data_IF_437015468684
#
_entry.id   IF_437015468684
#
_cell.length_a   1.000
_cell.length_b   1.000
_cell.length_c   1.000
_cell.angle_alpha   90.00
_cell.angle_beta   90.00
_cell.angle_gamma   90.00
#
_symmetry.space_group_name_H-M   'P 1'
#
loop_
_entity.id
_entity.type
_entity.pdbx_description
1 polymer ?
#
# COMPACT_ATOMS: atom_id res chain seq x y z
N UNK A 1 -27.01 -5.41 -40.73
CA UNK A 1 -25.49 -6.02 -40.22
C UNK A 1 -26.15 -6.20 -38.96
N UNK A 2 -25.72 -7.36 -38.16
CA UNK A 2 -26.02 -7.84 -36.67
C UNK A 2 -24.37 -7.57 -36.39
N UNK A 3 -24.05 -6.67 -35.30
CA UNK A 3 -22.76 -7.28 -34.86
C UNK A 3 -22.69 -8.54 -33.79
N UNK A 4 -21.97 -9.22 -34.52
CA UNK A 4 -21.94 -10.22 -33.33
C UNK A 4 -20.97 -9.94 -31.88
N UNK A 5 -21.81 -9.82 -30.92
CA UNK A 5 -21.13 -9.06 -29.69
C UNK A 5 -20.27 -10.65 -29.34
N UNK A 6 -18.99 -10.18 -29.53
CA UNK A 6 -17.71 -10.56 -28.55
C UNK A 6 -17.52 -10.83 -27.41
N UNK A 7 -17.74 -11.94 -26.86
CA UNK A 7 -17.85 -12.80 -25.57
C UNK A 7 -16.67 -12.35 -24.57
N UNK A 8 -15.61 -11.82 -25.36
CA UNK A 8 -14.60 -10.77 -24.74
C UNK A 8 -14.26 -9.59 -24.70
N UNK A 9 -15.67 -8.92 -24.36
CA UNK A 9 -15.90 -7.91 -23.74
C UNK A 9 -14.49 -6.86 -22.39
N UNK A 10 -13.35 -7.56 -22.42
CA UNK A 10 -12.51 -6.93 -21.16
C UNK A 10 -12.21 -5.64 -21.76
N UNK A 11 -12.61 -4.72 -20.68
CA UNK A 11 -12.39 -3.32 -20.27
C UNK A 11 -10.92 -2.89 -20.54
N UNK A 12 -10.27 -1.96 -20.49
CA UNK A 12 -9.08 -1.33 -20.01
C UNK A 12 -8.88 -1.68 -18.98
N UNK A 13 -9.67 -1.08 -17.82
CA UNK A 13 -9.27 -1.45 -16.69
C UNK A 13 -8.74 -3.33 -16.30
N UNK A 14 -9.52 -3.74 -16.83
CA UNK A 14 -9.33 -5.36 -16.79
C UNK A 14 -7.96 -6.32 -17.54
N UNK A 15 -7.78 -5.34 -18.59
CA UNK A 15 -6.31 -5.06 -18.92
C UNK A 15 -5.58 -5.39 -18.15
N UNK A 16 -5.48 -4.09 -17.50
CA UNK A 16 -4.44 -3.17 -16.70
C UNK A 16 -4.35 -4.12 -15.40
N UNK A 17 -5.34 -4.97 -14.94
CA UNK A 17 -5.44 -5.58 -13.43
C UNK A 17 -4.47 -7.04 -13.74
N UNK A 18 -4.63 -7.55 -14.86
CA UNK A 18 -4.15 -8.76 -15.42
C UNK A 18 -2.98 -9.22 -15.05
N UNK A 19 -1.82 -7.96 -14.76
CA UNK A 19 -0.11 -8.26 -14.54
C UNK A 19 -0.19 -8.48 -12.84
N UNK A 20 -0.91 -7.74 -12.09
CA UNK A 20 -1.08 -8.07 -10.72
C UNK A 20 -1.73 -9.19 -10.51
N UNK A 21 -2.84 -9.68 -11.07
CA UNK A 21 -3.30 -11.32 -11.02
C UNK A 21 -2.32 -12.26 -11.35
N UNK A 22 -1.27 -11.65 -12.68
CA UNK A 22 -0.83 -13.18 -12.94
C UNK A 22 0.17 -13.55 -11.73
N UNK A 23 0.79 -12.80 -11.68
CA UNK A 23 2.35 -12.36 -10.72
C UNK A 23 1.88 -13.62 -9.14
N UNK A 24 0.61 -13.71 -8.38
CA UNK A 24 0.34 -14.23 -7.74
C UNK A 24 0.69 -16.16 -8.36
N UNK A 25 -0.20 -16.33 -9.54
CA UNK A 25 -0.01 -17.49 -10.29
C UNK A 25 0.94 -18.30 -10.39
N UNK A 26 2.39 -17.52 -10.73
CA UNK A 26 3.59 -18.21 -10.71
C UNK A 26 3.70 -18.70 -9.50
N UNK A 27 4.00 -17.75 -8.14
CA UNK A 27 4.09 -18.20 -7.14
C UNK A 27 3.27 -19.77 -6.83
N UNK A 28 2.04 -19.34 -6.75
CA UNK A 28 1.42 -20.83 -7.00
C UNK A 28 1.25 -21.99 -7.67
N UNK A 29 1.74 -22.04 -9.02
CA UNK A 29 1.98 -22.72 -9.64
C UNK A 29 3.59 -23.26 -9.25
N UNK A 30 4.76 -22.97 -8.76
CA UNK A 30 5.71 -23.41 -8.71
C UNK A 30 6.19 -23.98 -7.41
N UNK A 31 4.86 -23.39 -6.40
CA UNK A 31 4.44 -23.76 -5.31
C UNK A 31 3.97 -25.70 -5.28
N UNK A 32 3.03 -25.19 -5.99
CA UNK A 32 2.45 -27.14 -6.73
C UNK A 32 3.41 -27.88 -7.74
N UNK A 33 4.57 -27.28 -8.51
CA UNK A 33 5.37 -28.26 -9.18
C UNK A 33 6.31 -28.56 -7.89
N UNK A 34 7.22 -27.73 -7.27
CA UNK A 34 7.85 -28.34 -6.12
C UNK A 34 7.31 -29.24 -5.38
N UNK A 35 5.90 -29.00 -4.84
CA UNK A 35 5.25 -30.03 -4.10
C UNK A 35 5.38 -31.47 -4.56
N UNK A 36 4.87 -31.53 -6.06
CA UNK A 36 4.67 -32.95 -7.02
C UNK A 36 6.01 -33.45 -7.66
N UNK A 37 7.45 -32.86 -7.02
CA UNK A 37 8.41 -33.11 -7.23
C UNK A 37 9.07 -34.33 -6.52
N UNK A 38 10.11 -34.87 -6.80
CA UNK A 38 10.93 -35.97 -5.66
C UNK A 38 11.50 -35.29 -5.37
N UNK A 39 12.45 -35.43 -4.06
CA UNK A 39 13.46 -34.50 -3.18
C UNK A 39 15.03 -35.08 -4.31
N UNK A 40 15.16 -36.42 -4.91
CA UNK A 40 16.42 -36.65 -5.21
C UNK A 40 16.33 -36.07 -7.12
N UNK A 41 15.08 -35.58 -7.43
CA UNK A 41 14.99 -34.73 -8.95
C UNK A 41 16.08 -33.49 -9.08
N UNK A 42 16.00 -33.81 -10.50
CA UNK A 42 17.32 -32.85 -10.93
C UNK A 42 16.78 -31.12 -10.94
N UNK A 43 15.42 -30.98 -10.95
CA UNK A 43 14.42 -29.65 -10.92
C UNK A 43 14.09 -29.36 -9.54
N UNK A 44 14.09 -29.86 -8.18
CA UNK A 44 13.97 -29.77 -7.16
C UNK A 44 14.41 -28.56 -6.44
N UNK A 45 15.88 -28.91 -6.76
CA UNK A 45 16.60 -27.15 -6.20
C UNK A 45 16.47 -25.67 -7.69
N UNK A 46 16.42 -26.11 -8.58
CA UNK A 46 15.73 -25.32 -9.32
C UNK A 46 14.73 -24.01 -9.06
N UNK A 47 13.84 -25.59 -8.96
CA UNK A 47 12.34 -24.90 -8.60
C UNK A 47 12.11 -23.95 -7.13
N UNK A 48 12.89 -24.22 -6.50
CA UNK A 48 12.85 -23.73 -5.04
C UNK A 48 13.71 -22.02 -5.06
N UNK A 49 14.94 -22.20 -5.95
CA UNK A 49 15.57 -20.96 -6.09
C UNK A 49 14.00 -19.85 -6.53
N UNK A 50 13.99 -20.34 -7.90
CA UNK A 50 12.61 -19.79 -8.33
C UNK A 50 11.19 -19.35 -7.52
N UNK A 51 10.61 -20.30 -6.48
CA UNK A 51 10.18 -19.92 -5.92
C UNK A 51 10.78 -18.87 -4.70
N UNK A 52 11.38 -18.93 -4.31
CA UNK A 52 12.15 -17.76 -3.42
C UNK A 52 12.34 -16.67 -4.01
N UNK A 53 12.97 -16.76 -5.28
CA UNK A 53 13.28 -14.90 -6.24
C UNK A 53 11.49 -15.02 -6.37
N UNK A 54 10.56 -15.34 -7.01
CA UNK A 54 9.15 -14.74 -6.87
C UNK A 54 8.95 -14.58 -5.10
N UNK A 55 8.80 -15.04 -4.64
CA UNK A 55 8.38 -14.32 -3.00
C UNK A 55 9.52 -13.50 -2.62
N UNK A 56 10.61 -13.19 -2.60
CA UNK A 56 11.35 -12.39 -2.83
C UNK A 56 10.79 -10.79 -3.55
N UNK A 57 10.57 -11.11 -4.66
CA UNK A 57 9.67 -10.11 -5.56
C UNK A 57 8.10 -9.90 -5.63
N UNK A 58 7.85 -10.56 -4.49
CA UNK A 58 6.44 -9.99 -4.49
C UNK A 58 6.84 -9.33 -3.04
N UNK A 59 7.32 -9.57 -2.09
CA UNK A 59 7.55 -8.55 -0.98
C UNK A 59 8.33 -7.43 -1.81
N UNK A 60 8.86 -7.19 -2.47
CA UNK A 60 9.56 -6.11 -2.64
C UNK A 60 8.60 -4.84 -3.57
N UNK A 61 7.72 -5.99 -4.15
CA UNK A 61 6.82 -5.17 -5.13
C UNK A 61 5.71 -4.73 -4.26
N UNK A 62 5.48 -5.39 -2.97
CA UNK A 62 4.52 -4.86 -2.37
C UNK A 62 5.08 -3.37 -1.70
N UNK A 63 6.23 -3.47 -1.09
CA UNK A 63 6.83 -2.53 -0.02
C UNK A 63 7.10 -1.01 -1.42
N UNK A 64 7.83 -1.44 -2.70
CA UNK A 64 7.62 -0.60 -3.36
C UNK A 64 5.76 0.36 -3.50
N UNK A 65 4.90 -0.11 -3.30
CA UNK A 65 3.86 0.25 -3.25
C UNK A 65 3.59 0.62 -1.88
N UNK A 66 3.57 0.79 -1.25
CA UNK A 66 3.72 0.81 0.30
C UNK A 66 4.31 2.55 0.28
N UNK A 67 5.72 2.11 0.05
CA UNK A 67 6.12 3.79 -0.28
C UNK A 67 5.80 4.40 -1.47
N UNK A 68 4.81 4.12 -2.52
CA UNK A 68 4.55 5.12 -3.76
C UNK A 68 3.20 5.86 -2.60
N UNK A 69 2.15 5.02 -1.92
CA UNK A 69 1.29 4.99 -1.25
C UNK A 69 1.43 6.12 -0.40
N UNK A 70 2.64 5.94 0.21
CA UNK A 70 3.22 7.02 1.45
C UNK A 70 3.80 7.95 0.81
N UNK A 71 4.12 8.59 -0.21
CA UNK A 71 4.98 9.49 -0.47
C UNK A 71 3.58 10.36 -1.30
N UNK A 72 2.96 9.52 -1.70
CA UNK A 72 1.29 10.27 -2.69
C UNK A 72 0.28 10.86 -1.22
N UNK A 73 0.40 10.21 -0.25
CA UNK A 73 -0.44 10.88 1.05
C UNK A 73 0.37 11.49 1.70
N UNK A 74 1.61 11.93 1.36
CA UNK A 74 2.44 13.41 2.06
C UNK A 74 2.27 14.51 1.36
N UNK A 75 2.21 13.92 0.13
CA UNK A 75 2.38 14.83 -0.91
C UNK A 75 0.87 15.82 -1.15
N UNK A 76 -0.28 15.21 -0.75
CA UNK A 76 -1.53 15.54 -0.38
C UNK A 76 -1.61 16.25 0.67
N UNK A 77 -1.33 15.95 2.01
CA UNK A 77 -1.06 16.53 3.13
C UNK A 77 -0.63 17.94 2.98
N UNK A 78 0.87 17.76 2.47
CA UNK A 78 1.18 18.89 1.67
C UNK A 78 0.83 20.11 0.78
N UNK A 79 0.14 20.13 0.08
CA UNK A 79 -0.87 21.08 -0.79
C UNK A 79 -2.32 21.42 0.31
N UNK A 80 -2.61 20.63 1.16
CA UNK A 80 -3.78 20.92 2.04
C UNK A 80 -3.22 21.54 3.30
N UNK A 81 -1.59 21.99 3.78
CA UNK A 81 -1.48 22.39 4.71
C UNK A 81 -1.47 23.89 4.53
N UNK A 82 -1.62 24.80 4.87
CA UNK A 82 -1.58 26.85 4.69
C UNK A 82 -0.49 27.15 5.03
N UNK A 83 0.54 26.20 5.79
CA UNK A 83 2.11 26.86 6.51
C UNK A 83 2.80 26.51 5.49
N UNK A 84 3.61 27.22 5.06
CA UNK A 84 4.30 27.18 3.91
C UNK A 84 5.79 26.51 4.56
N UNK A 85 6.39 26.90 5.92
CA UNK A 85 7.54 25.83 6.14
C UNK A 85 7.33 24.45 6.29
N UNK A 86 5.98 23.82 6.82
CA UNK A 86 5.55 22.80 7.06
C UNK A 86 5.27 21.67 5.75
N UNK A 87 4.94 22.90 4.38
CA UNK A 87 4.68 21.81 3.16
C UNK A 87 5.78 22.16 2.66
N UNK A 88 7.12 22.68 2.76
CA UNK A 88 8.15 22.78 2.59
C UNK A 88 9.08 21.25 3.30
N UNK A 89 8.60 21.03 4.68
CA UNK A 89 9.28 20.01 5.43
C UNK A 89 8.85 19.39 4.90
N UNK A 90 7.44 18.93 4.56
CA UNK A 90 6.56 17.35 4.00
C UNK A 90 6.96 17.39 2.64
N UNK A 91 7.44 18.29 2.01
CA UNK A 91 7.84 17.84 0.41
C UNK A 91 9.44 17.68 0.01
N UNK A 92 10.40 17.69 1.45
CA UNK A 92 11.71 17.38 1.55
C UNK A 92 11.99 15.42 1.31
N UNK A 93 13.27 15.32 0.87
CA UNK A 93 13.32 13.86 1.01
C UNK A 93 13.85 13.45 2.34
N UNK A 94 13.78 14.01 3.17
CA UNK A 94 14.13 13.69 4.76
C UNK A 94 13.44 12.81 5.65
N UNK A 95 11.46 13.20 5.22
CA UNK A 95 10.78 13.19 6.05
C UNK A 95 9.88 11.77 5.22
N UNK A 96 10.33 10.80 6.07
CA UNK A 96 9.51 9.33 5.78
C UNK A 96 8.09 9.38 6.78
N UNK A 97 6.87 9.09 5.67
CA UNK A 97 5.86 8.83 6.89
C UNK A 97 5.69 7.26 7.33
N UNK A 98 5.77 6.96 8.27
CA UNK A 98 6.00 5.91 9.17
C UNK A 98 4.76 5.29 9.18
N UNK A 99 3.63 5.93 9.46
CA UNK A 99 2.03 5.60 9.79
C UNK A 99 1.22 7.13 9.59
N UNK A 100 -0.05 6.85 8.84
CA UNK A 100 -1.16 7.35 8.73
C UNK A 100 -2.73 7.00 9.35
N UNK A 101 -3.27 7.06 10.16
CA UNK A 101 -4.46 6.69 10.84
C UNK A 101 -5.40 7.24 10.98
N UNK A 102 -6.54 7.29 11.01
CA UNK A 102 -7.66 7.74 11.83
C UNK A 102 -7.64 7.88 13.47
N UNK A 103 -7.62 8.87 14.24
CA UNK A 103 -7.40 8.76 15.51
C UNK A 103 -8.80 9.66 16.09
N UNK A 104 -9.37 9.52 17.37
CA UNK A 104 -10.09 9.97 18.07
C UNK A 104 -9.46 10.69 19.21
N UNK A 105 -9.50 12.08 19.11
CA UNK A 105 -9.30 13.28 20.04
C UNK A 105 -10.24 13.05 21.14
N UNK A 106 -9.83 13.10 22.27
CA UNK A 106 -10.51 12.62 23.84
C UNK A 106 -9.63 14.35 24.52
N UNK A 107 -11.00 14.83 24.87
CA UNK A 107 -10.07 16.41 25.70
C UNK A 107 -11.12 16.10 27.03
N UNK A 108 -10.13 15.68 28.09
CA UNK A 108 -10.98 15.13 29.38
C UNK A 108 -10.55 16.73 30.26
N UNK A 109 -11.72 16.66 31.46
CA UNK A 109 -12.07 18.03 32.32
C UNK A 109 -10.86 17.51 33.46
N UNK A 110 -10.87 18.39 34.71
CA UNK A 110 -9.63 18.06 35.68
C UNK A 110 -10.55 17.22 36.83
N UNK A 111 -11.80 17.22 36.14
CA UNK A 111 -12.51 15.72 37.09
C UNK A 111 -13.14 14.49 36.12
N UNK A 112 -11.76 13.93 35.58
CA UNK A 112 -11.74 12.97 34.39
C UNK A 112 -13.16 12.84 33.70
N UNK A 113 -13.94 14.12 32.98
CA UNK A 113 -15.61 13.81 32.50
C UNK A 113 -14.60 14.09 31.20
N UNK A 114 -15.34 13.88 29.97
CA UNK A 114 -15.12 14.02 28.49
C UNK A 114 -15.83 15.01 28.30
N UNK A 115 -14.82 16.24 27.78
CA UNK A 115 -15.11 17.79 27.14
C UNK A 115 -15.20 17.17 25.63
N UNK A 116 -14.71 17.18 25.12
CA UNK A 116 -14.91 16.71 23.63
C UNK A 116 -14.17 15.52 23.00
N UNK A 117 -14.83 15.10 22.24
CA UNK A 117 -14.19 13.79 21.24
C UNK A 117 -14.73 14.08 19.83
N UNK A 118 -13.33 13.86 18.94
CA UNK A 118 -13.42 14.71 17.55
C UNK A 118 -12.63 13.65 16.93
N UNK A 119 -12.71 12.79 15.81
CA UNK A 119 -11.74 12.20 14.69
C UNK A 119 -10.99 13.69 14.44
N UNK A 120 -10.04 12.79 14.39
CA UNK A 120 -8.85 13.83 13.58
C UNK A 120 -7.53 12.47 12.63
N UNK A 121 -7.13 12.62 11.67
CA UNK A 121 -6.03 12.55 10.98
C UNK A 121 -4.65 12.50 11.24
N UNK A 122 -4.05 11.87 11.83
CA UNK A 122 -2.57 11.56 12.51
C UNK A 122 -1.76 11.28 11.56
N UNK A 123 -0.66 12.05 10.97
CA UNK A 123 0.15 11.30 9.92
C UNK A 123 1.63 11.46 11.10
N UNK A 124 2.11 10.41 11.33
CA UNK A 124 3.38 10.15 11.89
C UNK A 124 4.69 10.24 11.00
N UNK A 125 5.80 10.55 11.11
CA UNK A 125 7.10 11.12 10.35
C UNK A 125 7.72 10.31 11.14
N UNK A 126 8.97 10.00 11.34
CA UNK A 126 9.97 9.67 11.51
C UNK A 126 10.71 11.03 12.12
N UNK A 127 10.54 11.95 12.18
CA UNK A 127 10.74 13.26 12.71
C UNK A 127 9.94 14.14 13.50
N UNK A 128 8.50 14.26 13.08
CA UNK A 128 7.35 15.02 13.40
C UNK A 128 6.58 14.16 13.17
N UNK A 129 5.17 14.91 14.51
CA UNK A 129 4.02 14.00 14.48
C UNK A 129 2.35 14.94 13.98
N UNK A 130 2.16 15.02 12.87
CA UNK A 130 0.73 15.93 12.67
C UNK A 130 -0.21 15.45 12.64
N UNK A 131 -0.73 16.38 13.62
CA UNK A 131 -2.70 15.80 13.99
C UNK A 131 -3.06 16.79 13.22
N UNK A 132 -3.96 16.19 12.22
CA UNK A 132 -5.16 17.31 10.95
C UNK A 132 -6.46 17.21 11.35
N UNK A 133 -7.01 18.61 11.14
CA UNK A 133 -8.79 18.16 10.76
C UNK A 133 -9.12 17.36 9.90
N UNK A 134 -10.35 16.31 10.19
CA UNK A 134 -10.82 15.75 8.80
C UNK A 134 -11.57 16.55 8.27
N UNK A 135 -11.54 17.25 7.43
CA UNK A 135 -12.55 17.98 6.50
C UNK A 135 -13.18 16.70 5.35
N UNK A 136 -14.33 15.94 6.41
CA UNK A 136 -15.19 15.55 5.33
C UNK A 136 -15.72 16.58 3.97
N UNK A 137 -15.21 16.33 2.91
CA UNK A 137 -15.94 17.00 1.82
C UNK A 137 -17.49 16.53 1.13
#
# INVERSE_FOLDING_TARGET
MKQASSVDRITLYGLMVKPIQRFPQFILLLQDMLKNTPKGHVDCLPLQLALTELEMLADKLNEQKRVADQIAETQQLARSVSDRSLSKQLNSDQGSLVLCETLIETVYGERGQVLKSKERKVFLFNDILICANINVK
#
